data_IF_683085858297
#
_entry.id   IF_683085858297
#
_cell.length_a   1.000
_cell.length_b   1.000
_cell.length_c   1.000
_cell.angle_alpha   90.00
_cell.angle_beta   90.00
_cell.angle_gamma   90.00
#
_symmetry.space_group_name_H-M   'P 1'
#
loop_
_entity.id
_entity.type
_entity.pdbx_description
1 polymer ?
#
# COMPACT_ATOMS: atom_id res chain seq x y z
N UNK A 1 0.75 -23.38 8.15
CA UNK A 1 1.72 -22.43 7.37
C UNK A 1 2.56 -22.25 8.54
N UNK A 2 4.12 -22.02 8.07
CA UNK A 2 5.01 -21.54 8.73
C UNK A 2 5.15 -20.31 9.25
N UNK A 3 6.00 -19.98 9.99
CA UNK A 3 6.10 -18.43 10.48
C UNK A 3 7.19 -17.83 9.27
N UNK A 4 6.95 -16.43 8.40
CA UNK A 4 7.75 -15.88 7.70
C UNK A 4 9.20 -16.10 7.69
N UNK A 5 10.24 -16.05 7.18
CA UNK A 5 11.86 -15.98 7.44
C UNK A 5 11.53 -14.83 8.07
N UNK A 6 12.89 -14.75 8.88
CA UNK A 6 13.63 -13.58 9.57
C UNK A 6 13.74 -12.21 8.55
N UNK A 7 14.81 -13.17 8.01
CA UNK A 7 15.46 -12.50 6.04
C UNK A 7 13.92 -11.16 5.56
N UNK A 8 12.85 -12.14 5.66
CA UNK A 8 12.09 -11.33 4.64
C UNK A 8 11.10 -10.49 6.03
N UNK A 9 10.88 -10.89 7.22
CA UNK A 9 10.16 -9.98 8.17
C UNK A 9 11.44 -8.15 8.23
N UNK A 10 12.60 -8.33 8.44
CA UNK A 10 13.42 -7.50 8.41
C UNK A 10 13.29 -6.86 7.29
N UNK A 11 13.33 -7.19 5.98
CA UNK A 11 13.17 -6.67 4.81
C UNK A 11 11.93 -5.98 4.90
N UNK A 12 10.90 -6.72 5.02
CA UNK A 12 9.62 -6.26 5.05
C UNK A 12 9.21 -4.95 5.96
N UNK A 13 10.02 -4.67 7.07
CA UNK A 13 10.03 -3.45 8.15
C UNK A 13 10.42 -2.40 7.51
N UNK A 14 11.87 -2.89 7.00
CA UNK A 14 12.52 -2.27 6.01
C UNK A 14 10.94 -1.05 4.98
N UNK A 15 11.34 -1.78 4.18
CA UNK A 15 9.85 -1.77 3.08
C UNK A 15 8.83 -0.99 3.30
N UNK A 16 8.19 -1.30 4.27
CA UNK A 16 6.81 -0.29 4.36
C UNK A 16 6.61 1.11 4.03
N UNK A 17 7.67 1.36 5.49
CA UNK A 17 7.35 2.93 5.41
C UNK A 17 7.95 3.61 4.09
N UNK A 18 9.01 2.97 3.36
CA UNK A 18 8.91 3.84 2.08
C UNK A 18 7.94 3.60 0.91
N UNK A 19 7.31 1.69 0.72
CA UNK A 19 5.96 2.03 0.38
C UNK A 19 4.97 2.92 0.17
N UNK A 20 5.17 3.10 1.99
CA UNK A 20 3.69 4.40 1.83
C UNK A 20 3.99 5.30 2.01
N UNK A 21 5.39 5.87 1.70
CA UNK A 21 5.65 7.20 1.39
C UNK A 21 5.59 7.40 -0.06
N UNK A 22 5.70 6.32 -1.01
CA UNK A 22 6.04 6.28 -2.65
C UNK A 22 4.44 6.34 -3.07
N UNK A 23 3.82 5.93 -2.15
CA UNK A 23 1.92 5.42 -2.77
C UNK A 23 1.42 7.27 -2.12
N UNK A 24 1.94 7.75 -1.29
CA UNK A 24 1.29 9.05 -0.36
C UNK A 24 1.61 10.11 -1.45
N UNK A 25 2.81 10.21 -1.70
CA UNK A 25 3.82 10.92 -2.76
C UNK A 25 2.95 10.93 -4.13
N UNK A 26 2.20 9.30 -4.72
CA UNK A 26 1.27 9.52 -5.80
C UNK A 26 -0.43 10.00 -5.71
N UNK A 27 -0.73 9.69 -4.16
CA UNK A 27 -1.83 10.25 -4.02
C UNK A 27 -1.69 12.10 -3.94
N UNK A 28 -0.81 12.54 -3.36
CA UNK A 28 -0.75 13.65 -3.30
C UNK A 28 -0.78 14.50 -5.06
N UNK A 29 -0.22 13.88 -5.50
CA UNK A 29 -0.35 14.42 -7.56
C UNK A 29 -1.82 14.92 -7.36
N UNK A 30 -2.65 13.18 -7.33
CA UNK A 30 -3.86 13.03 -7.42
C UNK A 30 -4.79 14.24 -6.98
N UNK A 31 -4.06 14.53 -5.81
CA UNK A 31 -5.23 16.20 -4.75
C UNK A 31 -4.66 17.09 -5.08
N UNK A 32 -3.29 17.46 -5.83
CA UNK A 32 -3.03 18.81 -6.40
C UNK A 32 -3.53 18.86 -7.81
N UNK A 33 -4.10 17.70 -8.66
CA UNK A 33 -4.86 17.62 -9.59
C UNK A 33 -6.52 18.11 -9.43
N UNK A 34 -7.29 17.78 -8.08
CA UNK A 34 -7.98 17.96 -7.43
C UNK A 34 -8.44 19.56 -7.46
N UNK A 35 -7.67 19.85 -6.72
CA UNK A 35 -7.28 21.39 -6.49
C UNK A 35 -6.94 22.35 -7.68
N UNK A 36 -6.31 22.02 -8.64
CA UNK A 36 -6.08 22.65 -9.70
C UNK A 36 -7.09 22.55 -10.55
N UNK A 37 -8.92 21.83 -10.93
CA UNK A 37 -9.81 21.49 -12.02
C UNK A 37 -10.62 23.04 -11.91
N UNK A 38 -11.37 23.37 -12.87
CA UNK A 38 -11.86 23.79 -12.91
C UNK A 38 -13.45 24.74 -12.49
N UNK A 39 -13.42 23.68 -11.51
CA UNK A 39 -14.83 23.85 -10.38
C UNK A 39 -14.90 24.80 -9.61
N UNK A 40 -16.16 25.49 -8.98
CA UNK A 40 -16.04 25.75 -7.75
C UNK A 40 -15.08 25.58 -6.21
N UNK A 41 -14.89 26.50 -5.57
CA UNK A 41 -13.86 26.35 -4.95
C UNK A 41 -14.47 25.04 -3.78
N UNK A 42 -15.93 25.16 -3.70
CA UNK A 42 -16.49 24.56 -2.34
C UNK A 42 -16.44 23.02 -3.23
N UNK A 43 -16.35 22.69 -4.49
CA UNK A 43 -16.75 21.39 -5.13
C UNK A 43 -15.36 20.90 -4.77
N UNK A 44 -14.49 21.55 -4.96
CA UNK A 44 -13.01 21.14 -5.25
C UNK A 44 -12.37 20.55 -3.51
N UNK A 45 -12.96 21.46 -2.50
CA UNK A 45 -12.21 21.85 -1.15
C UNK A 45 -13.00 20.04 -0.65
N UNK A 46 -14.75 19.83 -1.00
CA UNK A 46 -15.19 19.10 -0.29
C UNK A 46 -14.75 17.23 -1.63
N UNK A 47 -14.53 17.24 -2.63
CA UNK A 47 -14.01 16.24 -3.38
C UNK A 47 -12.64 15.83 -2.77
N UNK A 48 -11.83 17.29 -2.43
CA UNK A 48 -10.60 16.32 -1.55
C UNK A 48 -10.62 16.16 -0.36
N UNK A 49 -11.37 16.47 0.49
CA UNK A 49 -12.18 15.88 2.13
C UNK A 49 -12.39 14.35 1.35
N UNK A 50 -13.71 14.40 0.69
CA UNK A 50 -14.09 12.66 0.39
C UNK A 50 -12.69 11.85 0.20
N UNK A 51 -11.74 12.30 -1.18
CA UNK A 51 -10.93 11.27 -1.51
C UNK A 51 -9.45 10.70 -0.20
N UNK A 52 -9.85 11.77 0.56
CA UNK A 52 -8.72 11.68 1.82
C UNK A 52 -9.38 10.65 2.32
N UNK A 53 -10.49 11.00 2.44
CA UNK A 53 -11.73 10.10 4.07
C UNK A 53 -11.03 8.38 3.17
N UNK A 54 -11.44 8.21 2.20
CA UNK A 54 -11.12 6.93 1.48
C UNK A 54 -10.02 6.66 1.48
N UNK A 55 -8.88 7.51 0.66
CA UNK A 55 -8.17 7.03 0.76
C UNK A 55 -6.98 6.64 2.11
N UNK A 56 -7.36 7.29 3.52
CA UNK A 56 -7.08 6.91 4.24
C UNK A 56 -6.77 5.30 5.27
N UNK A 57 -7.94 4.90 4.33
CA UNK A 57 -8.24 3.13 4.64
C UNK A 57 -7.49 2.73 3.53
N UNK A 58 -6.59 2.64 3.06
CA UNK A 58 -5.19 2.01 2.20
C UNK A 58 -4.63 1.80 2.93
N UNK A 59 -4.17 0.26 2.76
CA UNK A 59 -2.76 -0.09 3.37
C UNK A 59 -1.70 0.53 3.24
N UNK A 60 -1.34 1.56 1.85
CA UNK A 60 -0.19 2.44 1.44
C UNK A 60 -0.77 3.76 2.23
N UNK A 61 -1.50 3.64 3.28
CA UNK A 61 -1.55 4.84 4.33
C UNK A 61 -1.38 4.45 5.70
N UNK A 62 -1.97 3.50 6.07
CA UNK A 62 -2.24 2.87 7.23
C UNK A 62 -2.05 1.68 7.69
N UNK A 63 -1.42 0.89 8.61
CA UNK A 63 -1.37 -0.65 8.60
C UNK A 63 -1.09 -0.39 10.34
N UNK A 64 -2.31 -1.14 10.50
CA UNK A 64 -2.61 -0.74 12.27
C UNK A 64 -1.64 -2.33 13.15
N UNK A 65 -1.37 -2.82 12.13
CA UNK A 65 -0.90 -4.12 13.09
C UNK A 65 0.26 -4.62 11.98
N UNK A 66 1.35 -4.70 12.56
CA UNK A 66 2.34 -5.14 12.04
C UNK A 66 3.17 -5.70 12.58
N UNK A 67 2.82 -7.00 12.63
CA UNK A 67 3.61 -8.46 13.08
C UNK A 67 4.22 -9.18 12.09
N UNK A 68 4.94 -9.87 12.17
CA UNK A 68 5.55 -11.12 11.83
C UNK A 68 4.07 -11.97 11.51
N UNK A 69 3.42 -12.48 12.19
CA UNK A 69 2.27 -13.28 12.34
C UNK A 69 1.27 -12.62 11.06
N UNK A 70 1.32 -11.29 11.24
CA UNK A 70 0.12 -11.03 9.99
C UNK A 70 0.62 -10.32 8.41
N UNK A 71 2.41 -10.10 8.21
CA UNK A 71 2.83 -10.33 7.69
C UNK A 71 2.60 -10.49 6.01
N UNK A 72 2.58 -11.66 6.01
CA UNK A 72 1.82 -12.41 4.42
C UNK A 72 0.27 -11.10 4.38
N UNK A 73 -0.39 -11.56 5.24
CA UNK A 73 -2.22 -10.73 5.22
C UNK A 73 -1.80 -9.29 4.53
N UNK A 74 -0.74 -8.77 5.87
CA UNK A 74 -0.44 -7.26 5.00
C UNK A 74 0.30 -6.98 3.45
N UNK A 75 1.02 -8.14 3.22
CA UNK A 75 1.45 -8.13 1.56
C UNK A 75 0.07 -8.24 0.74
N UNK A 76 -0.81 -9.62 1.11
CA UNK A 76 -1.85 -9.28 -0.17
C UNK A 76 -2.59 -8.35 0.21
N UNK A 77 -2.45 -7.62 1.15
CA UNK A 77 -3.82 -6.04 1.26
C UNK A 77 -2.75 -4.82 0.23
N UNK A 78 -1.84 -4.98 0.31
CA UNK A 78 -0.99 -3.80 -0.34
C UNK A 78 -0.66 -4.38 -2.03
N UNK A 79 -0.84 -5.37 -1.87
CA UNK A 79 -1.02 -5.79 -3.52
C UNK A 79 -2.60 -5.52 -4.17
N UNK A 80 -3.68 -6.05 -3.42
CA UNK A 80 -4.80 -5.34 -3.41
C UNK A 80 -5.56 -4.27 -3.42
N UNK A 81 -4.47 -2.95 -3.06
CA UNK A 81 -4.70 -1.97 -2.49
C UNK A 81 -4.37 -1.06 -4.03
N UNK A 82 -2.92 -1.76 -4.67
CA UNK A 82 -2.61 -1.15 -5.97
C UNK A 82 -0.89 -0.76 -5.29
N UNK A 83 -0.63 -0.86 -3.67
CA UNK A 83 0.38 0.00 -3.40
C UNK A 83 1.51 -0.61 -3.64
N UNK A 84 1.61 -1.47 -4.07
CA UNK A 84 3.10 -2.76 -4.05
C UNK A 84 2.86 -3.48 -5.91
N UNK A 85 3.53 -3.99 -6.65
CA UNK A 85 3.38 -5.16 -7.17
C UNK A 85 4.17 -5.73 -7.08
N UNK A 86 4.06 -7.11 -8.04
CA UNK A 86 5.11 -8.26 -7.77
C UNK A 86 6.88 -8.10 -8.13
N UNK A 87 6.99 -7.33 -8.64
CA UNK A 87 8.27 -6.59 -9.00
C UNK A 87 9.20 -6.27 -7.41
N UNK A 88 7.96 -5.70 -6.59
CA UNK A 88 8.59 -4.86 -5.51
C UNK A 88 9.06 -5.82 -4.25
N UNK A 89 8.94 -6.96 -4.73
CA UNK A 89 8.75 -8.34 -3.82
C UNK A 89 9.89 -9.11 -4.35
N UNK A 90 10.68 -8.63 -5.11
CA UNK A 90 12.09 -9.05 -5.70
C UNK A 90 13.15 -9.27 -4.41
N UNK A 91 13.57 -8.66 -3.82
CA UNK A 91 14.29 -9.49 -2.33
C UNK A 91 14.02 -10.37 -1.60
N UNK A 92 12.99 -10.30 -2.16
CA UNK A 92 12.46 -11.93 -0.66
C UNK A 92 11.88 -12.88 -1.14
N UNK A 93 11.79 -13.83 -0.07
CA UNK A 93 12.16 -15.89 -0.38
C UNK A 93 10.81 -16.14 -1.64
N UNK A 94 11.56 -16.89 -2.24
CA UNK A 94 10.27 -17.88 -2.89
C UNK A 94 9.15 -18.28 -2.32
N UNK A 95 8.94 -18.28 -0.49
CA UNK A 95 8.00 -18.21 -0.08
C UNK A 95 6.78 -17.26 -0.08
N UNK A 96 7.29 -15.84 0.11
CA UNK A 96 6.66 -14.99 0.37
C UNK A 96 6.10 -14.67 -1.36
N UNK A 97 6.98 -14.48 -2.74
CA UNK A 97 6.64 -14.23 -3.97
C UNK A 97 5.66 -15.51 -4.34
N UNK A 98 5.88 -16.80 -4.20
CA UNK A 98 4.92 -17.75 -4.53
C UNK A 98 3.58 -17.32 -4.13
N UNK A 99 3.60 -16.69 -3.05
CA UNK A 99 2.19 -16.79 -1.70
C UNK A 99 1.89 -15.32 -2.54
N UNK A 100 2.13 -14.49 -2.86
CA UNK A 100 2.03 -13.07 -3.82
C UNK A 100 1.31 -13.68 -5.24
N UNK A 101 1.79 -14.33 -6.32
CA UNK A 101 1.27 -14.47 -7.23
C UNK A 101 0.12 -15.46 -6.88
N UNK A 102 -0.01 -16.21 -5.73
CA UNK A 102 -1.68 -16.78 -5.54
C UNK A 102 -2.46 -15.72 -5.31
N UNK A 103 -2.11 -14.73 -4.83
CA UNK A 103 -2.98 -13.89 -4.14
C UNK A 103 -3.33 -12.99 -5.27
N UNK A 104 -2.69 -12.73 -7.01
CA UNK A 104 -3.26 -11.55 -7.67
C UNK A 104 -3.87 -12.66 -8.91
N UNK A 105 -3.58 -14.23 -8.45
CA UNK A 105 -3.92 -14.55 -9.82
C UNK A 105 -5.19 -15.86 -9.52
N UNK A 106 -6.31 -14.69 -9.33
CA UNK A 106 -7.50 -15.45 -8.92
C UNK A 106 -8.45 -14.70 -10.22
#
# INVERSE_FOLDING_TARGET
MGEVAEKDWRLFKELLPKWQESYMEMLIGQYIEILNGDSEASSRFWALEERINRDKLSSGVLVNDIRRSTMRYEIANLLSDNVITLDDLEGFTEDIKSYARRCICR
#
